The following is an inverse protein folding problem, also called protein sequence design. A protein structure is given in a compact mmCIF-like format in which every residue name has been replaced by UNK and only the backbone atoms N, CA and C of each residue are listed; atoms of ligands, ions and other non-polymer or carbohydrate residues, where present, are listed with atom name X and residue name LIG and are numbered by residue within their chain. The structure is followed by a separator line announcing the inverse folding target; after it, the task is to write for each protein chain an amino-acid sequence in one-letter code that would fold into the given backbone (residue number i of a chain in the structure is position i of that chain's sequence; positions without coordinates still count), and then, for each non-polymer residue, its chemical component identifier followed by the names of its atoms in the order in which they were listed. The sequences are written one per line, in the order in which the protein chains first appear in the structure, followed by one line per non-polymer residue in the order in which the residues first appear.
data_IF_915840794787
#
_entry.id   IF_915840794787
#
_cell.length_a   1.000
_cell.length_b   1.000
_cell.length_c   1.000
_cell.angle_alpha   90.00
_cell.angle_beta   90.00
_cell.angle_gamma   90.00
#
_symmetry.space_group_name_H-M   'P 1'
#
loop_
_entity.id
_entity.type
_entity.pdbx_description
1 polymer ?
#
# COMPACT_ATOMS: atom_id res chain seq x y z
N UNK A 1 13.69 -5.05 -34.24
CA UNK A 1 15.24 -6.18 -34.16
C UNK A 1 16.45 -5.68 -33.77
N UNK A 2 16.99 -6.07 -32.47
CA UNK A 2 16.79 -7.62 -32.27
C UNK A 2 17.27 -7.32 -30.25
N UNK A 3 16.55 -8.16 -29.68
CA UNK A 3 16.63 -8.26 -28.32
C UNK A 3 18.17 -8.68 -27.76
N UNK A 4 18.66 -7.86 -27.24
CA UNK A 4 20.08 -7.81 -26.34
C UNK A 4 19.34 -8.23 -25.05
N UNK A 5 19.50 -9.96 -24.47
CA UNK A 5 19.38 -10.02 -22.94
C UNK A 5 20.88 -9.97 -22.65
N UNK A 6 21.13 -9.10 -21.85
CA UNK A 6 22.36 -9.18 -20.41
C UNK A 6 22.38 -10.18 -20.00
N UNK A 7 23.00 -11.12 -19.39
CA UNK A 7 23.58 -11.83 -18.23
C UNK A 7 23.28 -11.60 -17.56
N UNK A 8 22.73 -11.83 -16.19
CA UNK A 8 22.69 -11.69 -14.65
C UNK A 8 23.28 -12.81 -14.56
N UNK A 9 24.72 -12.81 -13.54
CA UNK A 9 25.47 -13.28 -13.05
C UNK A 9 25.32 -14.30 -11.86
N UNK A 10 24.04 -14.57 -11.50
CA UNK A 10 24.11 -15.38 -10.27
C UNK A 10 23.08 -16.27 -10.34
N UNK A 11 22.70 -16.81 -11.43
CA UNK A 11 21.71 -18.51 -11.92
C UNK A 11 22.95 -19.21 -11.47
N UNK A 12 23.24 -20.18 -10.24
CA UNK A 12 23.70 -21.11 -9.69
C UNK A 12 24.83 -21.58 -10.97
N UNK A 13 25.92 -21.72 -10.76
CA UNK A 13 26.63 -22.65 -10.69
C UNK A 13 27.64 -23.13 -9.30
N UNK A 14 26.53 -24.20 -8.68
CA UNK A 14 27.05 -25.12 -7.59
C UNK A 14 27.74 -26.32 -8.62
N UNK A 15 29.34 -26.33 -8.27
CA UNK A 15 29.75 -27.39 -9.37
C UNK A 15 30.04 -28.21 -8.16
N UNK A 16 29.55 -29.91 -7.83
CA UNK A 16 29.86 -30.26 -6.80
C UNK A 16 31.31 -30.86 -6.14
N UNK A 17 32.03 -31.08 -5.19
CA UNK A 17 33.12 -31.54 -4.92
C UNK A 17 33.66 -33.00 -5.59
N UNK A 18 34.37 -33.14 -6.18
CA UNK A 18 35.14 -34.74 -6.91
C UNK A 18 35.48 -34.97 -6.07
N UNK A 19 35.06 -35.97 -4.94
CA UNK A 19 35.66 -37.26 -4.59
C UNK A 19 34.73 -37.78 -3.67
N UNK A 20 34.08 -39.21 -3.50
CA UNK A 20 34.10 -39.98 -2.99
C UNK A 20 32.31 -40.46 -3.39
N UNK A 21 31.79 -41.96 -3.66
CA UNK A 21 30.54 -42.37 -4.50
C UNK A 21 29.38 -41.86 -2.77
N UNK A 22 28.99 -41.22 -2.59
CA UNK A 22 28.14 -41.07 -1.73
C UNK A 22 26.89 -41.31 -2.46
N UNK A 23 26.39 -42.63 -1.43
CA UNK A 23 24.95 -43.69 -2.25
C UNK A 23 23.69 -42.62 -2.49
N UNK A 24 23.06 -42.83 -3.48
CA UNK A 24 22.03 -42.39 -3.88
C UNK A 24 20.97 -42.21 -2.39
N UNK A 25 20.82 -43.05 -1.71
CA UNK A 25 20.61 -42.88 -0.29
C UNK A 25 20.93 -41.93 0.76
N UNK A 26 22.01 -41.60 0.53
CA UNK A 26 22.48 -40.29 1.17
C UNK A 26 22.04 -38.89 1.16
N UNK A 27 21.76 -38.74 -0.39
CA UNK A 27 21.46 -37.50 -0.81
C UNK A 27 19.78 -37.31 -0.90
N UNK A 28 19.11 -38.48 -0.77
CA UNK A 28 17.53 -38.55 -0.31
C UNK A 28 17.50 -38.24 0.84
N UNK A 29 18.42 -38.86 2.02
CA UNK A 29 18.51 -38.42 3.57
C UNK A 29 18.84 -37.24 3.88
N UNK A 30 19.70 -35.81 2.98
CA UNK A 30 19.67 -34.53 2.86
C UNK A 30 18.77 -34.10 2.74
N UNK A 31 17.79 -34.14 1.39
CA UNK A 31 16.52 -33.77 0.89
C UNK A 31 15.42 -33.66 1.91
N UNK A 32 15.44 -35.14 2.79
CA UNK A 32 14.27 -34.82 3.95
C UNK A 32 14.63 -33.90 4.59
N UNK A 33 15.86 -33.54 5.42
CA UNK A 33 16.48 -33.18 6.61
C UNK A 33 16.43 -31.25 6.29
N UNK A 34 15.11 -30.83 5.43
CA UNK A 34 15.07 -29.41 5.09
C UNK A 34 14.42 -28.78 6.46
N UNK A 35 14.89 -28.05 7.13
CA UNK A 35 14.25 -27.42 7.67
C UNK A 35 12.44 -27.32 7.39
N UNK A 36 11.29 -27.38 7.92
CA UNK A 36 10.26 -27.09 7.31
C UNK A 36 10.43 -25.33 6.44
N UNK A 37 9.95 -24.81 5.64
CA UNK A 37 10.06 -23.92 5.10
C UNK A 37 9.47 -23.04 6.18
N UNK A 38 10.15 -21.66 7.22
CA UNK A 38 8.98 -20.89 7.43
C UNK A 38 8.15 -20.08 6.88
N UNK A 39 6.72 -20.19 7.23
CA UNK A 39 6.02 -19.72 6.35
C UNK A 39 6.27 -18.28 5.45
N UNK A 40 6.12 -17.83 4.60
CA UNK A 40 6.84 -16.65 4.23
C UNK A 40 5.69 -16.02 4.01
N UNK A 41 5.81 -14.99 4.97
CA UNK A 41 5.17 -13.76 5.47
C UNK A 41 4.99 -13.46 4.15
N UNK A 42 3.63 -13.35 3.47
CA UNK A 42 3.11 -12.79 2.07
C UNK A 42 1.98 -11.28 3.23
N UNK A 43 2.37 -10.11 2.86
CA UNK A 43 2.24 -9.05 3.79
C UNK A 43 0.73 -8.70 2.79
N UNK A 44 -0.52 -8.73 3.40
CA UNK A 44 -1.96 -8.25 2.56
C UNK A 44 -2.16 -7.17 2.53
N UNK A 45 -1.69 -7.01 1.07
CA UNK A 45 -2.03 -5.51 0.51
C UNK A 45 -3.33 -5.91 -0.51
N UNK A 46 -4.20 -5.35 -0.62
CA UNK A 46 -5.40 -5.60 -1.62
C UNK A 46 -5.42 -4.62 -2.43
N UNK A 47 -6.00 -5.36 -2.87
CA UNK A 47 -6.18 -4.27 -4.58
C UNK A 47 -7.45 -4.84 -4.79
N UNK A 48 -8.09 -3.82 -5.31
CA UNK A 48 -9.43 -4.12 -6.15
C UNK A 48 -9.22 -4.02 -7.59
N UNK A 49 -9.74 -5.00 -7.78
CA UNK A 49 -10.26 -5.59 -9.46
C UNK A 49 -10.62 -4.40 -10.34
N UNK A 50 -11.41 -3.62 -9.98
CA UNK A 50 -11.98 -2.20 -10.32
C UNK A 50 -11.62 -0.77 -9.04
N UNK A 51 -10.74 -0.56 -9.68
CA UNK A 51 -10.51 0.66 -7.98
C UNK A 51 -11.96 1.97 -8.64
N UNK A 52 -12.26 2.17 -7.61
CA UNK A 52 -13.57 2.87 -7.17
C UNK A 52 -13.23 4.73 -8.35
N UNK A 53 -11.87 4.92 -8.02
CA UNK A 53 -11.81 6.12 -9.24
C UNK A 53 -10.24 5.88 -10.06
N UNK A 54 -10.08 6.32 -11.08
CA UNK A 54 -9.33 6.08 -11.83
C UNK A 54 -7.72 6.36 -11.19
N UNK A 55 -6.81 5.87 -11.75
CA UNK A 55 -5.15 6.50 -10.92
C UNK A 55 -5.22 7.77 -11.47
N UNK A 56 -5.52 8.13 -12.64
CA UNK A 56 -5.48 9.63 -13.16
C UNK A 56 -5.96 10.23 -12.40
N UNK A 57 -7.59 10.36 -12.25
CA UNK A 57 -8.60 11.33 -11.77
C UNK A 57 -8.08 11.46 -10.39
N UNK A 58 -7.66 10.56 -9.83
CA UNK A 58 -7.12 10.25 -8.13
C UNK A 58 -6.05 11.59 -8.38
N UNK A 59 -4.97 11.33 -9.09
CA UNK A 59 -3.82 12.54 -8.75
C UNK A 59 -4.35 13.41 -9.37
N UNK A 60 -5.24 13.49 -10.20
CA UNK A 60 -5.72 15.22 -11.03
C UNK A 60 -6.33 16.07 -9.39
N UNK A 61 -7.30 15.02 -8.59
CA UNK A 61 -8.04 15.41 -7.40
C UNK A 61 -7.04 15.85 -6.20
N UNK A 62 -5.99 15.27 -6.24
CA UNK A 62 -5.36 15.16 -5.31
C UNK A 62 -4.01 16.46 -5.66
N UNK A 63 -3.63 16.92 -7.14
CA UNK A 63 -3.23 17.84 -7.25
C UNK A 63 -3.65 19.29 -6.86
N UNK A 64 -4.95 19.58 -7.23
CA UNK A 64 -5.82 20.45 -7.32
C UNK A 64 -5.79 20.90 -5.55
N UNK A 65 -6.26 19.37 -4.69
CA UNK A 65 -6.59 19.86 -3.52
C UNK A 65 -5.07 20.20 -2.89
N UNK A 66 -3.64 19.94 -3.24
CA UNK A 66 -2.40 20.51 -3.24
C UNK A 66 -2.02 21.56 -2.84
N UNK A 67 -2.93 22.34 -4.43
CA UNK A 67 -2.39 23.17 -4.89
C UNK A 67 -2.37 24.67 -4.08
N UNK A 68 -3.32 25.44 -3.72
CA UNK A 68 -3.35 26.17 -2.50
C UNK A 68 -1.86 25.67 -1.30
N UNK A 69 -1.82 24.71 -0.89
CA UNK A 69 -0.78 24.39 0.11
C UNK A 69 0.62 24.93 -0.58
N UNK A 70 0.98 24.24 -2.17
CA UNK A 70 1.52 24.48 -2.82
C UNK A 70 2.55 25.97 -3.01
N UNK A 71 1.37 26.78 -3.40
CA UNK A 71 1.77 28.36 -3.06
C UNK A 71 2.07 28.69 -1.72
N UNK A 72 1.66 28.26 -0.94
CA UNK A 72 2.09 29.06 0.42
C UNK A 72 3.48 27.95 0.61
N UNK A 73 3.47 27.07 0.96
CA UNK A 73 4.99 26.26 1.14
C UNK A 73 5.96 26.69 -0.14
N UNK A 74 5.91 27.52 -1.04
CA UNK A 74 6.58 27.44 -2.24
C UNK A 74 7.12 26.11 -2.27
N UNK A 75 6.72 25.10 -2.45
CA UNK A 75 6.92 23.91 -3.06
C UNK A 75 7.19 23.95 -4.82
N UNK A 76 8.47 23.29 -4.73
CA UNK A 76 8.89 23.09 -6.36
C UNK A 76 8.33 21.84 -6.83
N UNK A 77 8.10 22.03 -8.14
CA UNK A 77 7.61 20.83 -8.80
C UNK A 77 7.78 19.17 -8.96
N UNK A 78 8.66 19.22 -8.70
CA UNK A 78 9.59 17.84 -7.96
C UNK A 78 8.88 17.81 -7.06
N UNK A 79 9.05 18.32 -5.38
CA UNK A 79 7.83 18.16 -4.92
C UNK A 79 6.35 17.93 -4.82
N UNK A 80 6.40 18.92 -5.53
CA UNK A 80 4.60 18.86 -6.24
C UNK A 80 4.10 17.04 -6.36
N UNK A 81 4.85 16.64 -7.78
CA UNK A 81 4.79 15.97 -8.47
C UNK A 81 5.23 14.70 -7.51
N UNK A 82 6.05 14.22 -6.00
CA UNK A 82 6.16 13.39 -5.49
C UNK A 82 4.87 13.10 -4.72
N UNK A 83 4.90 14.64 -3.37
CA UNK A 83 3.71 14.57 -3.08
C UNK A 83 2.49 13.85 -3.58
N UNK A 84 2.00 14.59 -4.74
CA UNK A 84 0.43 13.96 -5.65
C UNK A 84 0.83 12.32 -5.30
N UNK A 85 1.90 11.76 -6.32
CA UNK A 85 1.86 10.44 -6.77
C UNK A 85 1.83 9.50 -5.47
N UNK A 86 2.69 9.60 -4.08
CA UNK A 86 2.48 9.46 -3.18
C UNK A 86 1.79 9.57 -2.13
N UNK A 87 0.73 10.10 -2.32
CA UNK A 87 -1.15 10.49 -1.79
C UNK A 87 -1.76 9.33 -2.52
N UNK A 88 -1.44 9.69 -3.76
CA UNK A 88 -2.12 8.59 -4.44
C UNK A 88 -1.92 6.80 -3.98
N UNK A 89 -0.89 6.68 -4.00
CA UNK A 89 -0.32 5.33 -3.47
C UNK A 89 -1.31 5.16 -2.45
N UNK A 90 -0.75 5.66 -1.32
CA UNK A 90 -1.52 5.48 0.13
C UNK A 90 -2.76 5.69 -0.21
N UNK A 91 -3.75 6.02 -0.66
CA UNK A 91 -5.05 6.58 -0.30
C UNK A 91 -5.79 5.02 -1.77
N UNK A 92 -5.17 4.53 -2.69
CA UNK A 92 -5.57 3.61 -2.93
C UNK A 92 -5.68 2.03 -2.49
N UNK A 93 -4.40 2.02 -1.88
CA UNK A 93 -3.96 0.74 -0.58
C UNK A 93 -5.42 1.06 0.65
N UNK A 94 -5.75 1.99 1.23
CA UNK A 94 -6.23 2.29 2.05
C UNK A 94 -7.79 1.69 1.52
N UNK A 95 -8.37 2.62 0.30
CA UNK A 95 -9.27 2.28 -0.58
C UNK A 95 -9.97 0.84 -0.82
N UNK A 96 -8.63 0.23 -1.29
CA UNK A 96 -9.06 -1.45 -1.41
C UNK A 96 -9.50 -1.97 0.00
N UNK A 97 -8.78 -1.73 1.04
CA UNK A 97 -8.67 -2.18 2.01
C UNK A 97 -10.20 -2.06 3.10
N UNK A 98 -10.68 -0.60 3.05
CA UNK A 98 -11.87 0.05 3.46
C UNK A 98 -13.46 -1.10 2.60
N UNK A 99 -12.90 -1.01 1.43
CA UNK A 99 -13.55 -1.20 0.74
C UNK A 99 -13.91 -3.04 0.67
N UNK A 100 -12.95 -3.73 1.27
CA UNK A 100 -13.03 -4.90 1.43
C UNK A 100 -13.41 -5.38 3.09
N UNK A 101 -12.96 -4.45 3.81
CA UNK A 101 -13.33 -4.19 5.10
C UNK A 101 -14.56 -4.07 5.22
N UNK A 102 -15.73 -3.86 4.24
CA UNK A 102 -17.31 -3.69 4.19
C UNK A 102 -17.62 -2.07 4.21
N UNK A 103 -16.80 -1.47 3.78
CA UNK A 103 -17.39 0.04 3.56
C UNK A 103 -17.76 0.20 1.71
N UNK A 104 -19.06 0.88 1.80
CA UNK A 104 -20.02 0.58 0.62
C UNK A 104 -19.35 1.57 0.03
N UNK A 105 -19.07 1.56 -1.64
CA UNK A 105 -18.41 2.41 -2.12
C UNK A 105 -18.80 3.99 -2.11
N UNK A 106 -20.03 3.75 -2.45
CA UNK A 106 -20.97 4.92 -2.21
C UNK A 106 -21.11 6.02 -1.02
N UNK A 107 -20.40 5.23 0.22
CA UNK A 107 -19.77 6.02 1.43
C UNK A 107 -19.10 6.35 1.69
N UNK A 108 -18.00 5.53 1.09
CA UNK A 108 -16.41 5.90 0.36
C UNK A 108 -16.53 7.45 -0.70
N UNK A 109 -17.20 7.81 -1.65
CA UNK A 109 -17.09 8.60 -2.42
C UNK A 109 -17.68 9.71 -1.38
N UNK A 110 -18.71 9.86 -0.92
CA UNK A 110 -18.88 10.84 -0.50
C UNK A 110 -17.95 11.48 1.25
N UNK A 111 -17.58 10.31 1.53
CA UNK A 111 -16.35 10.64 2.21
C UNK A 111 -14.94 11.44 2.15
N UNK A 112 -14.27 11.02 0.86
CA UNK A 112 -13.56 10.72 0.32
C UNK A 112 -12.77 12.47 0.28
N UNK A 113 -13.12 13.35 0.38
CA UNK A 113 -12.94 14.62 1.05
C UNK A 113 -12.68 14.47 2.26
N UNK A 114 -13.24 14.28 3.45
CA UNK A 114 -12.93 13.92 4.77
C UNK A 114 -11.85 13.02 4.55
N UNK A 115 -11.67 11.95 4.12
CA UNK A 115 -10.41 10.70 4.22
C UNK A 115 -9.10 11.53 4.26
N UNK A 116 -9.08 12.17 2.75
CA UNK A 116 -7.76 12.45 2.29
C UNK A 116 -7.77 14.10 3.03
N UNK A 117 -8.83 14.53 3.60
CA UNK A 117 -8.47 16.07 4.53
C UNK A 117 -7.33 15.16 6.20
N UNK A 118 -8.24 14.19 6.71
CA UNK A 118 -7.59 13.41 8.08
C UNK A 118 -6.14 12.90 7.46
N UNK A 119 -5.96 11.86 6.55
CA UNK A 119 -4.60 11.04 5.87
C UNK A 119 -3.91 12.19 5.96
N UNK A 120 -3.80 13.43 4.89
CA UNK A 120 -2.76 14.01 4.13
C UNK A 120 -2.80 15.38 5.05
N UNK A 121 -3.63 16.02 5.49
CA UNK A 121 -4.01 17.16 6.07
C UNK A 121 -4.12 17.27 7.47
N UNK A 122 -3.30 16.25 8.81
CA UNK A 122 -3.91 16.39 9.60
C UNK A 122 -3.72 17.86 10.67
N UNK A 123 -3.05 18.36 10.33
CA UNK A 123 -3.10 20.14 10.75
C UNK A 123 -3.01 21.21 9.70
N UNK A 124 -4.40 20.95 8.75
CA UNK A 124 -4.94 21.52 7.74
C UNK A 124 -3.37 22.04 6.73
N UNK A 125 -2.34 21.10 6.63
CA UNK A 125 -1.24 21.31 6.11
C UNK A 125 -0.90 19.90 5.35
N UNK A 126 -0.33 19.94 4.54
CA UNK A 126 0.24 18.56 3.86
C UNK A 126 1.52 17.95 5.10
N UNK A 127 1.17 16.77 4.70
CA UNK A 127 2.63 15.82 5.46
C UNK A 127 3.04 15.96 4.33
N UNK A 128 5.05 15.37 4.81
CA UNK A 128 6.06 15.41 4.01
C UNK A 128 6.35 14.30 2.82
N UNK A 129 6.51 14.48 2.53
CA UNK A 129 7.18 13.50 1.25
C UNK A 129 7.83 11.95 2.15
N UNK A 130 8.41 12.62 3.01
CA UNK A 130 9.51 11.15 3.79
C UNK A 130 8.34 10.57 4.77
N UNK A 131 7.16 11.26 5.20
CA UNK A 131 5.90 10.68 5.53
C UNK A 131 5.14 10.01 5.22
N UNK A 132 4.92 10.20 3.90
CA UNK A 132 4.01 9.23 3.01
C UNK A 132 4.84 8.20 2.50
N UNK A 133 6.35 8.41 1.95
CA UNK A 133 7.65 7.68 1.54
C UNK A 133 7.28 6.06 3.29
N UNK A 134 7.57 6.51 4.42
CA UNK A 134 7.30 5.60 5.60
C UNK A 134 6.14 5.18 5.40
N UNK A 135 4.57 5.75 5.27
CA UNK A 135 3.49 5.29 4.81
C UNK A 135 3.53 3.95 3.97
N UNK A 136 4.23 4.18 2.66
CA UNK A 136 4.11 3.52 1.92
C UNK A 136 5.22 2.33 2.48
N UNK A 137 6.37 2.26 2.48
CA UNK A 137 7.28 1.45 2.97
C UNK A 137 6.47 0.13 4.23
N UNK A 138 5.77 0.99 5.65
CA UNK A 138 5.02 0.22 6.28
C UNK A 138 3.96 -0.58 5.46
N UNK A 139 3.42 -0.01 4.67
CA UNK A 139 1.93 -0.66 4.05
C UNK A 139 2.76 -2.22 3.08
N UNK A 140 4.16 -1.56 2.39
CA UNK A 140 4.52 -2.91 1.85
C UNK A 140 5.10 -4.06 2.84
N UNK A 141 5.69 -3.37 4.32
CA UNK A 141 6.42 -4.59 4.71
C UNK A 141 5.04 -5.29 5.39
N UNK A 142 4.41 -4.33 5.95
CA UNK A 142 3.31 -5.32 6.76
C UNK A 142 2.00 -5.47 6.68
N UNK A 143 1.24 -4.72 5.26
CA UNK A 143 0.03 -5.10 4.41
C UNK A 143 -0.35 -3.77 5.10
N UNK A 144 -1.69 -3.33 4.09
CA UNK A 144 -2.47 -2.24 4.49
C UNK A 144 -2.71 -1.96 6.12
N UNK A 145 -3.75 -3.30 6.02
CA UNK A 145 -4.39 -3.18 7.66
C UNK A 145 -3.82 -3.02 8.94
N UNK A 146 -2.59 -3.34 9.14
CA UNK A 146 -1.38 -3.54 9.44
C UNK A 146 -0.68 -2.01 9.48
N UNK A 147 -0.60 -1.37 8.51
CA UNK A 147 -0.38 -0.35 8.44
C UNK A 147 -0.33 1.03 9.50
N UNK A 148 0.26 1.99 9.88
CA UNK A 148 -0.60 3.10 10.69
C UNK A 148 -1.24 3.86 9.78
N UNK A 149 -0.89 4.20 8.69
CA UNK A 149 -2.35 4.92 7.89
C UNK A 149 -3.61 4.45 7.95
N UNK A 150 -3.68 3.18 7.71
CA UNK A 150 -5.06 2.59 7.61
C UNK A 150 -5.51 2.33 9.15
N UNK A 151 -5.09 2.03 10.01
CA UNK A 151 -5.08 1.77 11.77
C UNK A 151 -5.83 3.37 12.13
N UNK A 152 -4.91 4.30 11.79
CA UNK A 152 -5.66 5.79 12.00
C UNK A 152 -7.35 6.08 11.55
N UNK A 153 -7.32 5.42 10.11
CA UNK A 153 -8.34 5.90 9.58
C UNK A 153 -9.59 4.72 10.11
N UNK A 154 -9.42 3.37 9.76
CA UNK A 154 -10.10 2.72 11.34
C UNK A 154 -10.53 3.29 12.12
N UNK A 155 -9.68 3.60 13.29
CA UNK A 155 -10.07 4.28 14.39
C UNK A 155 -10.90 5.30 14.63
N UNK A 156 -10.71 6.31 13.30
CA UNK A 156 -10.93 7.35 13.32
C UNK A 156 -12.55 6.93 12.99
N UNK A 157 -12.99 6.43 12.18
CA UNK A 157 -14.17 5.59 11.46
C UNK A 157 -15.17 5.05 13.07
N UNK A 158 -14.37 4.47 13.53
CA UNK A 158 -14.77 3.77 15.20
C UNK A 158 -15.30 4.90 16.02
N UNK A 159 -14.67 5.62 16.17
CA UNK A 159 -14.46 7.15 16.68
C UNK A 159 -15.77 7.66 16.00
N UNK A 160 -16.03 7.68 14.91
CA UNK A 160 -17.37 8.49 14.41
C UNK A 160 -16.85 10.19 14.10
N UNK A 161 -15.40 9.89 13.82
CA UNK A 161 -14.85 11.11 13.21
C UNK A 161 -15.17 11.30 11.46
N UNK A 162 -15.02 10.41 11.02
CA UNK A 162 -15.09 9.66 9.16
C UNK A 162 -16.14 8.94 9.08
N UNK A 163 -16.53 8.96 8.06
CA UNK A 163 -18.38 8.32 7.64
C UNK A 163 -19.10 8.50 8.29
N UNK A 164 -19.44 9.93 8.98
CA UNK A 164 -20.77 10.05 9.88
C UNK A 164 -22.05 9.27 8.84
N UNK A 165 -21.95 9.68 7.54
CA UNK A 165 -23.24 9.44 6.56
C UNK A 165 -23.21 8.23 7.02
N UNK A 166 -22.42 7.13 6.92
CA UNK A 166 -22.62 5.88 7.01
C UNK A 166 -23.32 5.46 8.57
N UNK A 167 -22.92 5.80 9.59
CA UNK A 167 -24.04 5.64 10.78
C UNK A 167 -25.15 6.27 10.83
N UNK A 168 -26.03 7.25 10.14
CA UNK A 168 -26.87 7.81 10.48
C UNK A 168 -27.97 6.63 9.24
N UNK A 169 -27.79 6.04 8.46
CA UNK A 169 -27.85 4.81 7.94
C UNK A 169 -28.22 3.65 8.20
N UNK A 170 -26.94 3.38 9.44
CA UNK A 170 -27.28 2.10 9.62
C UNK A 170 -28.08 2.37 11.34
N UNK A 171 -28.17 3.76 12.06
CA UNK A 171 -29.18 3.85 12.98
C UNK A 171 -30.45 4.09 12.80
N UNK A 172 -30.98 4.70 11.37
CA UNK A 172 -32.13 4.69 11.56
C UNK A 172 -33.05 3.03 10.76
N UNK A 173 -31.91 2.32 10.62
CA UNK A 173 -32.79 1.21 9.55
C UNK A 173 -32.88 0.01 11.00
N UNK A 174 -32.50 0.27 12.66
CA UNK A 174 -32.63 -0.64 13.54
C UNK A 174 -34.05 0.22 14.29
#
# INVERSE_FOLDING_TARGET
MTYSNMDVAWAYEVRPPTNHPVGVSEWIGHLLALPPSEPVFVPDIPVLEQPLITDDLRRRQLFYRLGPHSVVNQFSLQTIVDLVYQQAEVEKKIEASLILDGISPIHFFSELNGLRGFLFYPRGSPISAATLARYIREITRLGTRQSIPYRRVKRAILNYELFWSYYLHFRNNQ
#
